data_IF_701084344467
#
_entry.id   IF_701084344467
#
_cell.length_a   1.000
_cell.length_b   1.000
_cell.length_c   1.000
_cell.angle_alpha   90.00
_cell.angle_beta   90.00
_cell.angle_gamma   90.00
#
_symmetry.space_group_name_H-M   'P 1'
#
loop_
_entity.id
_entity.type
_entity.pdbx_description
1 polymer ?
#
# COMPACT_ATOMS: atom_id res chain seq x y z
N UNK A 1 -0.91 -19.52 0.22
CA UNK A 1 -1.16 -18.96 0.53
C UNK A 1 -1.68 -17.67 -0.06
N UNK A 2 -2.85 -16.82 -0.07
CA UNK A 2 -3.60 -15.84 -0.37
C UNK A 2 -3.11 -14.40 -0.03
N UNK A 3 -2.76 -13.56 -1.06
CA UNK A 3 -2.84 -11.76 -0.82
C UNK A 3 -2.37 -11.25 -1.84
N UNK A 4 -3.04 -9.89 -1.99
CA UNK A 4 -2.16 -9.24 -3.29
C UNK A 4 -0.46 -9.03 -3.28
N UNK A 5 -0.05 -8.79 -4.57
CA UNK A 5 1.47 -9.07 -4.03
C UNK A 5 1.80 -8.09 -3.19
N UNK A 6 1.62 -6.91 -3.54
CA UNK A 6 1.84 -5.56 -1.78
C UNK A 6 1.92 -6.29 -0.65
N UNK A 7 1.38 -7.07 -0.42
CA UNK A 7 1.50 -7.88 0.82
C UNK A 7 1.96 -8.99 1.27
N UNK A 8 3.48 -8.47 2.08
CA UNK A 8 4.43 -9.20 1.97
C UNK A 8 4.64 -9.83 3.24
N UNK A 9 4.48 -11.11 3.44
CA UNK A 9 4.45 -11.69 4.92
C UNK A 9 6.07 -11.64 5.36
N UNK A 10 6.34 -11.54 6.91
CA UNK A 10 7.34 -11.67 7.79
C UNK A 10 7.73 -12.72 7.40
N UNK A 11 9.21 -12.80 7.43
CA UNK A 11 10.19 -14.07 7.31
C UNK A 11 9.83 -14.80 8.59
N UNK A 12 9.86 -14.57 9.93
CA UNK A 12 9.12 -14.94 11.20
C UNK A 12 7.99 -15.62 11.53
N UNK A 13 6.60 -14.91 10.77
CA UNK A 13 5.84 -15.18 10.66
C UNK A 13 5.88 -16.09 9.58
N UNK A 14 6.25 -16.51 8.55
CA UNK A 14 6.18 -17.47 7.55
C UNK A 14 6.79 -19.02 8.34
N UNK A 15 7.97 -18.89 8.81
CA UNK A 15 8.74 -19.89 9.82
C UNK A 15 7.83 -20.19 10.94
N UNK A 16 6.90 -19.44 11.56
CA UNK A 16 6.25 -20.07 12.80
C UNK A 16 4.80 -20.72 12.06
N UNK A 17 4.37 -20.21 11.03
CA UNK A 17 3.50 -21.04 10.49
C UNK A 17 3.41 -22.12 9.91
N UNK A 18 4.88 -22.62 9.45
CA UNK A 18 5.58 -23.87 8.46
C UNK A 18 5.72 -24.85 10.02
N UNK A 19 5.93 -24.10 11.22
CA UNK A 19 6.31 -25.62 12.46
C UNK A 19 5.43 -25.44 12.92
N UNK A 20 4.39 -24.62 13.27
CA UNK A 20 3.37 -24.63 14.51
C UNK A 20 2.05 -24.98 13.67
N UNK A 21 1.26 -25.99 14.95
CA UNK A 21 -0.42 -26.15 14.81
C UNK A 21 -0.85 -24.79 15.46
N UNK A 22 -2.15 -24.88 14.48
CA UNK A 22 -2.70 -23.75 15.33
C UNK A 22 -4.31 -24.67 15.58
N UNK A 23 -5.10 -23.93 17.02
CA UNK A 23 -6.77 -24.56 16.91
C UNK A 23 -7.60 -23.90 16.13
N UNK A 24 -8.43 -24.78 15.64
CA UNK A 24 -10.01 -23.88 14.91
C UNK A 24 -10.97 -23.79 15.85
N UNK A 25 -10.91 -22.63 16.06
CA UNK A 25 -11.85 -22.27 17.04
C UNK A 25 -13.47 -21.89 16.41
N UNK A 26 -14.00 -22.28 17.65
CA UNK A 26 -15.64 -22.80 16.45
C UNK A 26 -16.33 -21.18 16.30
N UNK A 27 -16.86 -21.37 14.98
CA UNK A 27 -17.29 -20.38 13.90
C UNK A 27 -16.27 -19.38 13.47
N UNK A 28 -15.21 -20.36 13.34
CA UNK A 28 -14.10 -19.59 11.80
C UNK A 28 -13.58 -20.19 11.69
N UNK A 29 -13.17 -19.99 10.17
CA UNK A 29 -12.39 -21.00 9.34
C UNK A 29 -10.72 -21.26 9.86
N UNK A 30 -10.73 -22.84 9.16
CA UNK A 30 -9.19 -23.03 9.69
C UNK A 30 -8.26 -22.49 8.69
N UNK A 31 -8.25 -21.23 9.13
CA UNK A 31 -7.07 -20.37 8.22
C UNK A 31 -5.92 -19.50 9.55
N UNK A 32 -5.03 -18.48 8.98
CA UNK A 32 -4.11 -18.10 9.96
C UNK A 32 -4.31 -16.53 8.96
N UNK A 33 -4.46 -15.69 9.41
CA UNK A 33 -4.52 -13.52 8.91
C UNK A 33 -3.03 -13.64 8.90
N UNK A 34 -2.78 -12.87 8.25
CA UNK A 34 -1.34 -11.82 8.65
C UNK A 34 -1.27 -10.40 8.48
N UNK A 35 -1.25 -10.29 9.47
CA UNK A 35 -1.89 -8.59 9.72
C UNK A 35 -0.76 -8.25 9.46
N UNK A 36 -0.40 -6.72 8.83
CA UNK A 36 0.79 -5.90 8.41
C UNK A 36 0.69 -4.13 9.03
N UNK A 37 2.40 -4.39 9.37
CA UNK A 37 2.12 -2.80 9.13
C UNK A 37 2.04 -2.11 7.44
N UNK A 38 1.00 -1.23 7.79
CA UNK A 38 0.55 -0.47 6.50
C UNK A 38 1.53 0.63 5.94
N UNK A 39 1.73 0.38 5.06
CA UNK A 39 2.85 1.50 4.11
C UNK A 39 1.97 1.62 2.63
N UNK A 40 2.32 3.09 2.83
CA UNK A 40 1.60 3.36 0.90
C UNK A 40 2.30 4.04 -0.12
N UNK A 41 3.59 4.51 0.39
CA UNK A 41 4.88 5.12 -0.57
C UNK A 41 6.19 4.70 -0.53
N UNK A 42 6.31 4.20 0.21
CA UNK A 42 7.77 3.64 1.20
C UNK A 42 7.57 3.27 2.79
N UNK A 43 8.23 2.54 3.27
CA UNK A 43 8.54 2.33 4.62
C UNK A 43 8.92 3.64 5.63
N UNK A 44 8.62 4.54 5.13
CA UNK A 44 8.54 5.76 6.28
C UNK A 44 7.31 6.37 6.05
N UNK A 45 6.28 5.84 5.10
CA UNK A 45 5.26 6.32 5.33
C UNK A 45 3.79 5.43 5.92
N UNK A 46 3.66 5.46 7.23
CA UNK A 46 2.76 4.42 7.23
C UNK A 46 1.33 4.81 7.90
N UNK A 47 0.21 4.10 7.23
CA UNK A 47 -1.05 4.31 7.19
C UNK A 47 -1.44 3.75 8.34
N UNK A 48 -1.24 2.95 9.22
CA UNK A 48 -1.39 1.89 10.17
C UNK A 48 -1.21 1.06 10.02
N UNK A 49 -2.64 0.16 10.40
CA UNK A 49 -2.44 -1.56 10.18
C UNK A 49 -3.16 -1.86 9.47
N UNK A 50 -2.91 -2.85 8.49
CA UNK A 50 -3.03 -3.55 7.52
C UNK A 50 -4.19 -5.06 7.81
N UNK A 51 -5.75 -5.13 8.50
CA UNK A 51 -6.32 -5.89 8.68
C UNK A 51 -6.42 -7.36 7.49
N UNK A 52 -6.63 -6.47 6.48
CA UNK A 52 -7.10 -7.50 5.22
C UNK A 52 -5.16 -8.24 4.27
N UNK A 53 -4.56 -8.12 5.11
CA UNK A 53 -2.89 -8.77 4.91
C UNK A 53 -3.32 -10.41 4.44
N UNK A 54 -1.76 -10.80 4.41
CA UNK A 54 -1.97 -12.79 3.33
C UNK A 54 -2.75 -13.21 4.73
N UNK A 55 -3.20 -14.41 3.44
CA UNK A 55 -3.60 -15.42 4.29
C UNK A 55 -3.41 -16.64 3.93
N UNK A 56 -2.74 -17.58 4.93
CA UNK A 56 -2.97 -18.76 5.19
C UNK A 56 -4.25 -20.00 5.24
N UNK A 57 -4.71 -20.67 4.24
CA UNK A 57 -6.15 -21.39 4.38
C UNK A 57 -4.64 -22.63 4.40
N UNK A 58 -5.88 -23.73 5.10
CA UNK A 58 -5.24 -24.86 5.39
C UNK A 58 -5.95 -26.07 4.34
N UNK A 59 -5.36 -26.54 3.39
CA UNK A 59 -6.57 -27.22 2.23
C UNK A 59 -6.50 -28.70 2.79
N UNK A 60 -7.68 -29.30 3.23
CA UNK A 60 -8.16 -30.27 3.92
C UNK A 60 -8.67 -31.25 2.85
N UNK A 61 -8.22 -30.98 1.50
CA UNK A 61 -8.61 -32.25 0.21
C UNK A 61 -10.15 -32.13 -0.48
N UNK A 62 -10.48 -33.08 -1.07
CA UNK A 62 -11.82 -33.42 -2.03
C UNK A 62 -12.43 -32.30 -2.32
N UNK A 63 -11.70 -31.36 -2.74
CA UNK A 63 -11.81 -29.75 -3.18
C UNK A 63 -13.48 -28.87 -2.67
N UNK A 64 -13.61 -29.35 -0.99
CA UNK A 64 -14.19 -28.76 -0.12
C UNK A 64 -13.01 -27.93 0.89
N UNK A 65 -13.36 -26.45 1.06
CA UNK A 65 -12.80 -26.21 2.18
C UNK A 65 -14.41 -26.62 2.85
N UNK A 66 -13.39 -27.31 3.87
CA UNK A 66 -15.01 -27.79 4.77
C UNK A 66 -15.35 -26.30 5.48
N UNK A 67 -15.91 -26.22 5.32
CA UNK A 67 -16.67 -24.04 5.13
C UNK A 67 -16.50 -23.69 4.47
N UNK A 68 -17.57 -22.88 3.51
CA UNK A 68 -17.81 -22.17 2.18
C UNK A 68 -16.85 -20.69 3.07
N UNK A 69 -15.51 -20.69 2.70
CA UNK A 69 -14.94 -19.37 2.91
C UNK A 69 -15.13 -18.51 1.63
N UNK A 70 -16.44 -17.76 2.04
CA UNK A 70 -16.50 -16.49 0.39
C UNK A 70 -15.27 -16.00 0.61
N UNK A 71 -15.90 -15.21 -1.33
CA UNK A 71 -14.84 -14.31 -1.58
C UNK A 71 -14.42 -13.36 -0.66
N UNK A 72 -15.38 -13.35 0.24
CA UNK A 72 -15.47 -11.85 1.47
C UNK A 72 -14.58 -12.42 2.88
N UNK A 73 -14.67 -13.75 2.92
CA UNK A 73 -13.98 -13.99 4.17
C UNK A 73 -12.17 -14.22 3.74
N UNK A 74 -12.14 -14.59 2.82
CA UNK A 74 -10.72 -14.55 2.08
C UNK A 74 -10.10 -12.53 1.82
N UNK A 75 -10.96 -11.96 1.25
CA UNK A 75 -10.55 -10.63 1.67
C UNK A 75 -10.19 -9.37 2.94
N UNK A 76 -11.72 -9.05 3.41
CA UNK A 76 -11.33 -7.99 4.48
C UNK A 76 -11.83 -8.12 5.94
N UNK A 77 -12.74 -9.52 5.89
CA UNK A 77 -13.13 -9.33 7.00
C UNK A 77 -12.24 -11.14 7.20
N UNK A 78 -11.17 -11.17 8.04
CA UNK A 78 -10.80 -12.14 8.23
C UNK A 78 -11.45 -13.43 9.79
N UNK A 79 -12.35 -14.00 9.53
CA UNK A 79 -13.03 -14.41 10.23
C UNK A 79 -12.00 -15.80 10.74
N UNK A 80 -10.16 -15.82 10.18
CA UNK A 80 -10.07 -16.62 10.46
C UNK A 80 -9.61 -17.64 12.02
N UNK A 81 -9.40 -18.29 12.62
CA UNK A 81 -9.10 -19.43 13.51
C UNK A 81 -7.96 -18.19 14.70
N UNK A 82 -7.11 -18.02 13.77
CA UNK A 82 -5.74 -17.31 14.31
C UNK A 82 -5.61 -15.91 13.46
N UNK A 83 -5.01 -14.93 14.22
CA UNK A 83 -4.69 -13.47 13.79
C UNK A 83 -3.11 -13.35 14.11
N UNK A 84 -2.15 -13.52 13.58
CA UNK A 84 -0.63 -13.00 13.57
C UNK A 84 -0.41 -11.89 13.32
N UNK A 85 -0.27 -11.07 14.81
CA UNK A 85 -0.22 -9.17 14.23
C UNK A 85 1.64 -9.25 13.87
N UNK A 86 1.54 -7.73 13.28
CA UNK A 86 3.22 -7.27 12.57
C UNK A 86 3.61 -8.50 11.96
N UNK A 87 2.69 -9.53 10.87
CA UNK A 87 3.38 -10.40 10.39
C UNK A 87 3.32 -10.13 9.07
N UNK A 88 3.11 -9.14 8.50
CA UNK A 88 3.22 -9.34 7.10
C UNK A 88 3.91 -7.38 6.96
N UNK A 89 3.86 -6.71 5.80
CA UNK A 89 4.26 -5.55 5.30
C UNK A 89 2.62 -5.98 4.31
N UNK A 90 2.47 -4.02 4.05
CA UNK A 90 2.16 -4.12 2.88
C UNK A 90 2.22 -2.84 2.29
N UNK A 91 2.57 -2.63 1.16
CA UNK A 91 3.11 -1.52 0.40
C UNK A 91 2.56 -1.04 -0.85
N UNK A 92 1.00 -0.41 -1.05
CA UNK A 92 0.49 -0.07 -1.81
C UNK A 92 1.10 0.31 -3.46
N UNK A 93 2.05 1.74 -2.98
CA UNK A 93 2.55 2.98 -3.83
C UNK A 93 3.71 2.52 -3.90
N UNK A 94 4.56 1.77 -3.26
CA UNK A 94 6.08 1.31 -3.35
C UNK A 94 6.93 1.47 -4.94
N UNK A 95 6.70 2.57 -5.83
CA UNK A 95 7.20 2.10 -7.19
C UNK A 95 7.97 3.25 -7.53
N UNK A 96 9.05 2.80 -7.94
CA UNK A 96 10.21 3.41 -8.55
C UNK A 96 10.03 4.63 -9.55
N UNK A 97 8.79 4.67 -10.54
CA UNK A 97 8.66 5.70 -11.34
C UNK A 97 7.16 5.85 -11.17
N UNK A 98 6.73 7.15 -11.51
CA UNK A 98 5.60 8.01 -11.88
C UNK A 98 4.53 7.42 -12.68
N UNK A 99 5.79 6.62 -14.12
CA UNK A 99 4.72 5.61 -14.91
C UNK A 99 4.08 4.53 -14.20
N UNK A 100 4.99 4.14 -13.75
CA UNK A 100 4.41 2.63 -12.54
C UNK A 100 3.02 2.83 -11.52
N UNK A 101 3.43 3.75 -10.84
CA UNK A 101 1.98 4.73 -10.37
C UNK A 101 0.77 4.44 -11.31
N UNK A 102 1.04 5.47 -12.07
CA UNK A 102 -0.04 5.53 -13.33
C UNK A 102 -0.62 4.58 -13.77
N UNK A 103 0.03 3.40 -14.16
CA UNK A 103 -0.04 2.40 -14.61
C UNK A 103 -0.64 1.52 -13.37
N UNK A 104 -0.64 1.43 -12.67
CA UNK A 104 -1.67 1.04 -11.25
C UNK A 104 -2.80 1.44 -11.28
N UNK A 105 -2.97 3.39 -11.02
CA UNK A 105 -4.36 3.51 -11.05
C UNK A 105 -4.76 3.36 -12.09
N UNK A 106 -4.19 3.30 -13.80
CA UNK A 106 -5.26 2.51 -14.26
C UNK A 106 -5.64 0.67 -14.77
N UNK A 107 -5.07 0.02 -13.60
CA UNK A 107 -4.76 -0.96 -13.70
C UNK A 107 -6.39 -1.89 -12.46
N UNK A 108 -6.71 -0.64 -11.67
CA UNK A 108 -7.24 -1.41 -10.59
C UNK A 108 -8.97 -1.50 -10.94
N UNK A 109 -9.86 -2.19 -10.62
CA UNK A 109 -11.32 -1.62 -10.71
C UNK A 109 -12.12 -0.37 -10.36
N UNK A 110 -11.71 0.68 -9.97
CA UNK A 110 -11.80 2.04 -9.33
C UNK A 110 -11.88 2.91 -10.90
N UNK A 111 -12.35 2.20 -12.15
CA UNK A 111 -12.07 3.49 -13.28
C UNK A 111 -12.37 4.53 -12.77
N UNK A 112 -13.17 5.16 -11.73
CA UNK A 112 -13.87 6.42 -11.48
C UNK A 112 -12.50 7.27 -11.32
N UNK A 113 -11.43 6.18 -10.82
CA UNK A 113 -9.84 7.22 -9.94
C UNK A 113 -9.22 7.40 -11.19
N UNK A 114 -9.28 6.79 -12.22
CA UNK A 114 -8.18 6.65 -13.13
C UNK A 114 -8.66 8.27 -14.03
N UNK A 115 -8.51 9.01 -13.71
CA UNK A 115 -8.73 10.48 -14.24
C UNK A 115 -7.69 11.82 -13.68
N UNK A 116 -8.19 12.57 -13.84
CA UNK A 116 -7.47 14.16 -13.40
C UNK A 116 -8.27 14.33 -11.85
N UNK A 117 -7.61 14.46 -11.05
CA UNK A 117 -5.57 14.88 -10.58
C UNK A 117 -5.27 13.67 -10.32
N UNK A 118 -6.07 12.34 -9.88
CA UNK A 118 -5.41 11.44 -9.55
C UNK A 118 -4.27 10.62 -10.65
N UNK A 119 -4.26 10.88 -11.83
CA UNK A 119 -3.33 10.79 -12.79
C UNK A 119 -2.21 11.58 -13.51
N UNK A 120 -2.66 12.85 -13.06
CA UNK A 120 -1.42 14.30 -12.66
C UNK A 120 -0.07 13.79 -12.53
N UNK A 121 0.90 13.29 -13.37
CA UNK A 121 2.27 13.46 -12.16
C UNK A 121 2.45 14.24 -11.04
N UNK A 122 2.22 16.15 -11.37
CA UNK A 122 2.55 16.40 -10.10
C UNK A 122 2.18 16.57 -9.17
N UNK A 123 0.51 16.25 -9.22
CA UNK A 123 -0.44 15.73 -8.29
C UNK A 123 -0.16 14.38 -7.36
N UNK A 124 0.63 13.66 -7.87
CA UNK A 124 1.06 12.44 -8.17
C UNK A 124 2.40 12.34 -6.88
N UNK A 125 3.49 13.42 -7.28
CA UNK A 125 4.83 13.74 -6.78
C UNK A 125 4.64 14.29 -5.32
N UNK A 126 3.51 15.53 -5.17
CA UNK A 126 3.15 16.34 -4.05
C UNK A 126 2.58 15.34 -3.09
N UNK A 127 1.67 14.43 -3.42
CA UNK A 127 1.22 14.23 -2.35
C UNK A 127 1.93 12.67 -2.17
N UNK A 128 2.80 11.97 -2.61
CA UNK A 128 3.71 11.10 -2.38
C UNK A 128 4.95 11.52 -1.44
N UNK A 129 5.69 12.88 -2.02
CA UNK A 129 6.39 13.33 -1.14
C UNK A 129 5.77 13.93 0.40
N UNK A 130 4.49 14.04 0.30
CA UNK A 130 4.17 14.69 1.51
C UNK A 130 3.51 13.98 2.37
N UNK A 131 3.52 12.48 1.88
CA UNK A 131 2.68 11.00 2.80
C UNK A 131 0.92 11.33 2.43
N UNK A 132 0.75 11.71 1.86
CA UNK A 132 -0.86 12.11 1.58
C UNK A 132 -1.53 10.93 0.43
N UNK A 133 -2.10 10.54 1.29
CA UNK A 133 -3.45 9.41 0.47
C UNK A 133 -4.04 9.84 -0.87
N UNK A 134 -3.16 9.38 -1.76
CA UNK A 134 -3.23 9.76 -3.03
C UNK A 134 -4.65 10.29 -3.79
N UNK A 135 -5.89 9.48 -3.46
CA UNK A 135 -7.63 9.27 -3.20
C UNK A 135 -8.24 10.22 -2.26
N UNK A 136 -7.57 10.74 -1.54
CA UNK A 136 -8.07 11.62 -0.67
C UNK A 136 -7.90 12.68 -0.57
N UNK A 137 -8.70 13.61 -1.16
CA UNK A 137 -8.92 15.06 -1.44
C UNK A 137 -8.87 15.75 -0.80
N UNK A 138 -9.25 15.44 0.60
CA UNK A 138 -8.89 16.74 2.50
C UNK A 138 -7.65 15.61 2.81
N UNK A 139 -6.98 17.15 3.35
CA UNK A 139 -5.25 16.42 3.48
C UNK A 139 -5.23 15.86 5.16
N UNK A 140 -6.22 16.29 5.75
CA UNK A 140 -6.08 15.90 7.56
C UNK A 140 -7.19 14.36 7.11
N UNK A 141 -7.40 14.27 6.29
CA UNK A 141 -8.36 12.73 6.17
C UNK A 141 -6.61 11.34 5.22
N UNK A 142 -5.92 12.45 4.75
CA UNK A 142 -5.21 11.76 3.53
C UNK A 142 -3.52 11.62 4.72
N UNK A 143 -3.62 12.01 5.78
CA UNK A 143 -2.13 12.32 5.88
C UNK A 143 -1.53 10.87 6.61
N UNK A 144 -0.56 10.50 6.39
CA UNK A 144 0.14 9.46 6.99
C UNK A 144 1.22 9.69 8.15
N UNK A 145 0.95 9.09 8.63
CA UNK A 145 2.27 9.53 10.03
C UNK A 145 3.65 9.11 9.07
N UNK A 146 4.48 9.90 9.49
CA UNK A 146 6.30 9.92 8.95
C UNK A 146 6.89 9.07 9.74
N UNK A 147 7.95 7.88 9.54
CA UNK A 147 8.81 7.22 10.36
C UNK A 147 9.86 7.48 9.83
N UNK A 148 11.07 7.64 11.29
CA UNK A 148 11.86 8.49 10.62
C UNK A 148 13.12 7.24 10.61
N UNK A 149 12.84 6.08 10.49
CA UNK A 149 14.01 5.18 10.56
C UNK A 149 13.02 3.84 9.46
N UNK A 150 13.31 3.40 8.48
CA UNK A 150 12.91 2.04 8.17
C UNK A 150 13.35 1.06 8.50
N UNK A 151 13.41 0.47 10.06
CA UNK A 151 14.19 -0.71 10.58
C UNK A 151 13.41 -1.82 10.57
N UNK A 152 11.76 -1.38 10.18
CA UNK A 152 10.49 -2.42 9.97
C UNK A 152 10.83 -2.35 8.22
N UNK A 153 11.28 -2.40 7.36
CA UNK A 153 11.50 -2.53 5.89
C UNK A 153 11.71 -3.84 5.58
N UNK A 154 11.78 -4.75 4.45
CA UNK A 154 12.43 -6.37 4.17
C UNK A 154 13.62 -6.05 4.08
N UNK A 155 14.03 -6.96 4.59
CA UNK A 155 15.96 -7.22 4.67
C UNK A 155 16.50 -6.60 3.29
N UNK A 156 15.69 -7.28 2.34
CA UNK A 156 15.78 -7.55 0.70
C UNK A 156 16.44 -5.69 0.50
N UNK A 157 15.46 -5.13 1.13
CA UNK A 157 15.39 -3.61 0.72
C UNK A 157 16.40 -2.61 1.31
N UNK A 158 16.37 -3.24 2.83
CA UNK A 158 17.84 -2.64 3.75
C UNK A 158 19.23 -3.31 3.29
N UNK A 159 19.03 -3.88 2.68
CA UNK A 159 20.40 -4.90 1.99
C UNK A 159 21.08 -3.52 0.77
N UNK A 160 20.17 -3.36 0.19
CA UNK A 160 20.84 -2.49 -1.17
C UNK A 160 19.99 -1.27 -1.03
N UNK A 161 20.20 -0.07 -0.15
CA UNK A 161 19.79 1.34 0.01
C UNK A 161 19.79 2.06 -1.09
N UNK A 162 20.70 1.47 -2.20
CA UNK A 162 21.17 2.23 -3.28
C UNK A 162 19.90 2.10 -4.48
N UNK A 163 19.34 1.21 -4.78
CA UNK A 163 18.81 0.11 -5.22
C UNK A 163 17.38 0.66 -5.42
N UNK A 164 17.36 0.92 -3.62
CA UNK A 164 15.71 0.54 -3.40
C UNK A 164 15.65 1.75 -2.08
N UNK A 165 16.35 2.86 -2.64
CA UNK A 165 16.17 4.74 -2.00
C UNK A 165 14.43 4.49 -2.08
N UNK A 166 13.63 4.39 -3.11
CA UNK A 166 12.23 5.12 -3.13
C UNK A 166 11.40 4.15 -2.15
N UNK A 167 11.84 3.28 -2.32
CA UNK A 167 10.97 2.37 -1.08
C UNK A 167 11.36 2.76 0.52
N UNK A 168 12.60 3.29 0.58
CA UNK A 168 13.20 4.02 2.28
C UNK A 168 12.42 4.94 2.89
N UNK A 169 13.06 6.12 1.26
CA UNK A 169 12.67 7.21 1.38
C UNK A 169 11.96 8.36 0.49
N UNK A 170 10.99 9.16 0.44
CA UNK A 170 10.52 9.93 -0.76
C UNK A 170 10.89 11.78 -0.14
N UNK A 171 11.54 11.62 0.49
CA UNK A 171 11.94 13.16 0.67
C UNK A 171 12.36 14.16 -0.11
N UNK A 172 13.20 13.86 -1.02
CA UNK A 172 13.48 14.79 -1.92
C UNK A 172 12.30 15.04 -2.95
N UNK A 173 12.43 16.58 -3.63
CA UNK A 173 11.13 17.04 -3.95
C UNK A 173 10.76 16.39 -5.34
N UNK A 174 11.24 15.55 -5.50
CA UNK A 174 11.18 14.65 -7.06
C UNK A 174 10.75 13.27 -6.15
N UNK A 175 10.05 13.01 -4.97
CA UNK A 175 9.37 12.00 -4.37
C UNK A 175 10.44 10.88 -4.83
N UNK A 176 11.83 10.77 -4.70
CA UNK A 176 12.54 9.53 -5.37
C UNK A 176 12.25 8.99 -6.22
N UNK A 177 11.32 9.36 -6.99
CA UNK A 177 11.19 8.75 -8.82
C UNK A 177 11.94 8.81 -9.77
N UNK A 178 12.59 7.94 -10.55
CA UNK A 178 13.65 7.69 -11.35
C UNK A 178 13.47 8.85 -12.88
N UNK A 179 11.99 8.38 -13.16
CA UNK A 179 11.56 9.67 -14.35
C UNK A 179 10.97 10.81 -14.06
N UNK A 180 11.27 11.53 -12.63
CA UNK A 180 10.40 12.68 -12.56
C UNK A 180 11.15 13.79 -13.59
N UNK A 181 12.92 13.40 -14.05
CA UNK A 181 13.51 14.21 -14.19
C UNK A 181 12.90 14.40 -16.14
N UNK A 182 12.47 13.45 -16.78
CA UNK A 182 11.82 13.16 -18.12
C UNK A 182 10.34 13.72 -18.23
N UNK A 183 9.66 13.94 -16.76
CA UNK A 183 8.27 14.44 -16.54
C UNK A 183 8.73 15.79 -16.74
N UNK A 184 9.94 16.55 -16.15
CA UNK A 184 10.20 18.20 -16.16
C UNK A 184 10.72 18.64 -17.28
N UNK A 185 11.08 17.32 -18.56
CA UNK A 185 11.75 17.92 -20.11
C UNK A 185 10.77 18.29 -21.34
N UNK A 186 9.35 19.52 -20.75
CA UNK A 186 8.95 19.98 -21.38
C UNK A 186 8.09 21.28 -20.26
N UNK A 187 8.10 21.59 -18.84
CA UNK A 187 8.21 22.08 -18.35
C UNK A 187 9.03 23.57 -18.23
N UNK A 188 9.36 24.67 -18.35
CA UNK A 188 10.57 25.83 -17.89
C UNK A 188 9.72 26.66 -17.01
N UNK A 189 8.39 26.34 -16.49
CA UNK A 189 7.60 27.59 -15.42
C UNK A 189 7.35 27.01 -14.14
N UNK A 190 8.30 25.87 -13.66
CA UNK A 190 8.06 25.28 -12.23
C UNK A 190 8.46 25.80 -11.17
N UNK A 191 8.57 27.30 -10.78
CA UNK A 191 8.90 27.90 -9.38
C UNK A 191 7.55 28.44 -9.48
N UNK A 192 6.49 27.40 -9.05
CA UNK A 192 4.91 27.96 -8.69
C UNK A 192 4.27 26.70 -7.81
N UNK A 193 3.32 27.86 -6.85
CA UNK A 193 2.57 27.32 -5.58
C UNK A 193 1.88 26.01 -6.21
N UNK A 194 2.38 24.67 -6.69
CA UNK A 194 0.99 24.18 -7.39
C UNK A 194 -0.18 23.54 -6.39
N UNK A 195 0.50 23.31 -4.73
CA UNK A 195 -0.80 23.49 -4.29
C UNK A 195 -2.08 24.35 -4.52
N UNK A 196 -1.97 25.63 -4.70
CA UNK A 196 -3.27 26.21 -5.21
C UNK A 196 -3.71 25.95 -6.07
N UNK A 197 -3.58 25.79 -6.90
CA UNK A 197 -4.24 25.16 -8.73
C UNK A 197 -5.15 23.90 -8.43
N UNK A 198 -4.69 23.29 -7.36
CA UNK A 198 -5.50 21.42 -7.09
C UNK A 198 -6.54 22.21 -6.09
N UNK A 199 -6.34 23.05 -5.30
CA UNK A 199 -7.88 23.37 -3.90
C UNK A 199 -8.79 23.94 -4.72
N UNK A 200 -8.57 24.78 -6.26
CA UNK A 200 -9.56 25.40 -7.13
C UNK A 200 -10.55 23.63 -7.87
N UNK A 201 -10.18 23.26 -7.74
CA UNK A 201 -10.59 22.28 -8.11
C UNK A 201 -11.31 20.94 -7.60
N UNK A 202 -10.89 20.99 -6.46
CA UNK A 202 -11.72 20.55 -5.30
C UNK A 202 -12.64 21.48 -4.47
N UNK A 203 -12.55 22.86 -4.79
CA UNK A 203 -13.24 23.25 -3.81
C UNK A 203 -14.59 23.80 -4.39
N UNK A 204 -14.58 23.78 -5.59
CA UNK A 204 -15.53 23.76 -6.36
C UNK A 204 -16.65 22.95 -6.68
N UNK A 205 -16.64 21.68 -5.87
CA UNK A 205 -17.93 20.54 -5.87
C UNK A 205 -18.42 20.70 -4.07
N UNK A 206 -17.96 21.99 -3.51
CA UNK A 206 -19.08 22.34 -2.59
C UNK A 206 -20.17 23.24 -2.33
N UNK A 207 -21.29 22.88 -3.62
CA UNK A 207 -21.91 24.45 -4.16
C UNK A 207 -23.23 22.85 -4.95
N UNK A 208 -23.56 21.86 -4.60
CA UNK A 208 -24.81 20.86 -4.85
C UNK A 208 -25.48 20.27 -3.70
#
# INVERSE_FOLDING_TARGET
>A
MLGDLDEIPKREAVRAIKHCTWEVKPGKHDCVALEGSFFYYAFSWNAGVWNAGPRVVKWLGNGTSDGEASNNDMRYHANCSLILKDSSWHCTDCFATIAQVRKKIGSFNHWELNRFPYTDPQYIVDRVARGLALFRVKEEEAAMRRVSYCGDAPSLVLADPGRFHYMLSRDPVTASFSDYASFLGNRTDVVGNFHAEWKNFFGEAESV
#
